data_IF_820757551852
#
_entry.id   IF_820757551852
#
_cell.length_a   1.000
_cell.length_b   1.000
_cell.length_c   1.000
_cell.angle_alpha   90.00
_cell.angle_beta   90.00
_cell.angle_gamma   90.00
#
_symmetry.space_group_name_H-M   'P 1'
#
loop_
_entity.id
_entity.type
_entity.pdbx_description
1 polymer ?
#
# COMPACT_ATOMS: atom_id res chain seq x y z
N UNK A 1 4.65 -24.26 3.26
CA UNK A 1 5.77 -23.70 3.94
C UNK A 1 5.60 -22.27 3.58
N UNK A 2 5.97 -21.90 5.02
CA UNK A 2 5.85 -20.08 5.40
C UNK A 2 6.57 -19.17 4.06
N UNK A 3 6.20 -18.43 3.68
CA UNK A 3 7.09 -17.76 2.63
C UNK A 3 7.87 -16.49 3.42
N UNK A 4 9.10 -16.43 2.80
CA UNK A 4 9.81 -15.42 2.90
C UNK A 4 9.51 -14.15 2.39
N UNK A 5 9.91 -12.78 2.54
CA UNK A 5 9.50 -11.89 1.83
C UNK A 5 10.99 -10.63 1.65
N UNK A 6 11.40 -10.14 0.70
CA UNK A 6 12.19 -9.39 0.32
C UNK A 6 11.48 -8.04 0.11
N UNK A 7 11.62 -6.39 0.61
CA UNK A 7 11.11 -5.81 0.20
C UNK A 7 12.03 -4.82 -0.33
N UNK A 8 12.05 -4.44 -1.25
CA UNK A 8 12.40 -2.62 -2.13
C UNK A 8 11.31 -2.11 -2.22
N UNK A 9 11.99 -0.42 -1.44
CA UNK A 9 11.21 0.16 -1.78
C UNK A 9 11.74 1.79 -2.33
N UNK A 10 11.01 2.44 -2.78
CA UNK A 10 11.06 3.82 -2.34
C UNK A 10 10.29 4.81 -2.70
N UNK A 11 10.59 6.46 -2.30
CA UNK A 11 9.49 7.65 -2.36
C UNK A 11 10.00 8.50 -2.53
N UNK A 12 9.52 9.64 -3.67
CA UNK A 12 10.11 10.88 -4.18
C UNK A 12 9.40 11.55 -3.28
N UNK A 13 10.14 12.47 -2.74
CA UNK A 13 9.56 13.68 -1.83
C UNK A 13 9.75 15.12 -2.68
N UNK A 14 9.05 15.87 -3.16
CA UNK A 14 9.14 17.22 -3.66
C UNK A 14 10.86 17.09 -4.71
N UNK A 15 10.87 16.10 -5.46
CA UNK A 15 11.67 15.45 -6.29
C UNK A 15 13.17 14.66 -5.86
N UNK A 16 12.82 14.58 -4.97
CA UNK A 16 13.92 14.03 -4.03
C UNK A 16 13.84 12.45 -3.42
N UNK A 17 14.80 11.81 -3.88
CA UNK A 17 14.43 10.25 -3.52
C UNK A 17 15.01 9.71 -1.98
N UNK A 18 14.64 8.93 -1.51
CA UNK A 18 14.43 8.30 -0.18
C UNK A 18 14.10 6.91 -0.27
N UNK A 19 14.91 6.16 0.27
CA UNK A 19 14.28 5.03 0.46
C UNK A 19 13.08 4.28 1.53
N UNK A 20 13.61 5.26 2.59
CA UNK A 20 11.89 5.53 3.23
C UNK A 20 11.83 6.97 3.35
N UNK A 21 10.66 6.60 2.72
CA UNK A 21 9.69 7.87 2.92
C UNK A 21 8.39 8.32 3.72
N UNK A 22 7.91 9.16 4.12
CA UNK A 22 6.81 9.48 5.20
C UNK A 22 5.25 8.60 4.64
N UNK A 23 5.46 8.02 3.55
CA UNK A 23 3.89 7.71 3.21
C UNK A 23 4.49 5.78 3.11
N UNK A 24 5.46 5.55 3.30
CA UNK A 24 5.44 4.07 3.68
C UNK A 24 5.25 3.57 5.00
N UNK A 25 5.25 2.50 5.16
CA UNK A 25 5.67 1.88 7.00
C UNK A 25 5.80 0.47 6.69
N UNK A 26 6.22 -0.26 7.32
CA UNK A 26 6.49 -1.57 7.35
C UNK A 26 6.57 -1.99 9.22
N UNK A 27 5.57 -3.11 9.05
CA UNK A 27 6.26 -3.67 11.02
C UNK A 27 5.96 -4.97 10.89
N UNK A 28 6.52 -5.94 12.09
CA UNK A 28 6.67 -6.83 12.63
C UNK A 28 5.73 -7.23 13.27
N UNK A 29 4.64 -8.19 14.00
CA UNK A 29 3.99 -8.23 14.61
C UNK A 29 4.21 -9.22 15.24
N UNK A 30 4.88 -9.73 16.29
CA UNK A 30 5.01 -11.03 17.06
C UNK A 30 3.59 -11.36 17.76
N UNK A 31 2.91 -12.33 17.65
CA UNK A 31 2.11 -13.46 18.72
C UNK A 31 2.59 -14.60 19.41
N UNK A 32 1.83 -14.55 20.36
CA UNK A 32 2.67 -15.41 21.15
C UNK A 32 2.61 -16.93 21.00
N UNK A 33 2.17 -17.91 20.05
CA UNK A 33 1.82 -19.04 19.85
C UNK A 33 2.02 -18.55 18.27
N UNK A 34 2.02 -17.90 17.33
CA UNK A 34 1.81 -18.10 15.92
C UNK A 34 2.65 -17.62 15.03
N UNK A 35 2.90 -18.03 14.08
CA UNK A 35 4.13 -17.22 13.24
C UNK A 35 3.46 -15.70 12.97
N UNK A 36 5.09 -14.57 12.43
CA UNK A 36 4.74 -13.69 12.69
C UNK A 36 3.93 -12.77 11.61
N UNK A 37 2.95 -12.35 11.97
CA UNK A 37 2.65 -11.18 10.75
C UNK A 37 3.11 -9.84 10.57
N UNK A 38 3.56 -9.72 8.86
CA UNK A 38 4.03 -8.70 8.21
C UNK A 38 3.25 -7.96 7.44
N UNK A 39 3.10 -6.71 7.88
CA UNK A 39 2.97 -5.50 7.83
C UNK A 39 3.08 -4.36 6.68
N UNK A 40 2.59 -4.18 5.41
CA UNK A 40 3.43 -3.03 4.99
C UNK A 40 2.66 -2.46 4.43
N UNK A 41 2.61 -0.88 4.34
CA UNK A 41 1.55 0.36 4.55
C UNK A 41 2.42 1.34 2.96
N UNK A 42 1.27 1.57 2.60
CA UNK A 42 1.37 2.61 1.34
C UNK A 42 0.02 3.63 1.60
N UNK A 43 0.35 4.76 2.05
CA UNK A 43 -0.38 5.96 1.83
C UNK A 43 -0.11 7.05 0.91
N UNK A 44 -1.22 7.38 -0.03
CA UNK A 44 -1.16 8.08 -1.22
C UNK A 44 -2.02 9.08 -0.67
N UNK A 45 -1.87 10.63 -0.94
CA UNK A 45 -2.57 11.82 -0.62
C UNK A 45 -3.92 11.41 -2.03
N UNK A 46 -4.56 12.07 -1.53
CA UNK A 46 -5.80 11.97 -2.59
C UNK A 46 -6.06 13.43 -3.19
N UNK A 47 -5.46 14.47 -2.32
CA UNK A 47 -5.06 15.72 -3.32
C UNK A 47 -3.87 16.27 -3.51
N UNK A 48 -3.61 16.48 -4.83
CA UNK A 48 -2.05 17.22 -4.42
C UNK A 48 -1.27 18.30 -3.85
N UNK A 49 -0.27 18.05 -3.30
CA UNK A 49 -0.03 19.31 -2.22
C UNK A 49 -0.33 19.71 -0.81
N UNK A 50 -1.08 17.99 -0.04
CA UNK A 50 -1.16 18.05 0.98
C UNK A 50 -0.82 17.17 2.17
N UNK A 51 0.25 16.82 2.44
CA UNK A 51 0.64 15.33 2.30
C UNK A 51 1.04 15.29 3.78
N UNK A 52 1.09 16.03 4.63
CA UNK A 52 1.49 16.82 5.97
C UNK A 52 0.72 15.32 7.47
N UNK A 53 -0.64 14.95 6.78
CA UNK A 53 -1.39 14.19 7.28
C UNK A 53 -1.20 12.84 7.25
N UNK A 54 -0.30 12.11 6.06
CA UNK A 54 -0.08 10.86 5.06
C UNK A 54 0.83 10.14 5.97
N UNK A 55 1.48 10.89 6.65
CA UNK A 55 2.44 10.07 7.53
C UNK A 55 1.67 9.77 8.60
N UNK A 56 0.98 10.47 9.30
CA UNK A 56 0.45 10.15 10.68
C UNK A 56 -0.77 8.98 10.65
N UNK A 57 -1.38 8.85 9.23
CA UNK A 57 -1.81 8.01 8.66
C UNK A 57 -1.22 6.86 9.39
N UNK A 58 0.21 6.69 8.52
CA UNK A 58 1.25 5.09 8.54
C UNK A 58 0.92 5.07 10.23
N UNK A 59 1.69 6.19 10.97
CA UNK A 59 1.87 5.42 12.57
C UNK A 59 0.20 5.23 13.16
N UNK A 60 -0.89 5.69 12.65
CA UNK A 60 -2.12 5.09 13.32
C UNK A 60 -2.15 3.83 12.74
N UNK A 61 -2.12 3.41 11.82
CA UNK A 61 -2.32 2.35 11.20
C UNK A 61 -1.69 1.37 11.81
N UNK A 62 -0.20 1.32 11.65
CA UNK A 62 0.77 0.64 12.26
C UNK A 62 0.71 0.20 13.55
N UNK A 63 0.10 1.22 14.88
CA UNK A 63 0.05 1.28 16.07
C UNK A 63 -0.86 0.57 16.66
N UNK A 64 -2.25 0.58 15.55
CA UNK A 64 -3.79 0.52 16.24
C UNK A 64 -3.37 -1.59 15.53
N UNK A 65 -2.81 -1.48 14.44
CA UNK A 65 -2.65 -2.84 13.86
C UNK A 65 -2.04 -3.97 14.68
N UNK A 66 -0.99 -3.26 15.55
CA UNK A 66 -0.18 -3.90 16.20
C UNK A 66 -0.30 -4.44 17.61
N UNK A 67 -1.42 -3.48 18.10
CA UNK A 67 -2.46 -3.51 19.23
C UNK A 67 -3.54 -4.63 19.01
N UNK A 68 -4.03 -4.72 18.43
CA UNK A 68 -5.10 -5.35 18.15
C UNK A 68 -5.25 -6.85 18.25
N UNK A 69 -6.10 -7.57 19.11
CA UNK A 69 -6.17 -9.01 19.46
C UNK A 69 -6.65 -9.60 18.47
N UNK A 70 -7.22 -9.15 17.86
CA UNK A 70 -8.47 -9.93 16.57
C UNK A 70 -7.49 -10.70 15.42
N UNK A 71 -8.03 -10.94 14.83
CA UNK A 71 -7.71 -11.81 13.65
C UNK A 71 -6.89 -10.90 12.49
N UNK A 72 -5.67 -11.62 11.97
CA UNK A 72 -5.50 -10.86 10.81
C UNK A 72 -6.21 -9.75 10.13
N UNK A 73 -7.19 -10.51 9.49
CA UNK A 73 -8.06 -9.40 8.30
C UNK A 73 -9.06 -8.50 9.36
N UNK A 74 -9.11 -8.72 11.02
CA UNK A 74 -10.12 -7.85 11.72
C UNK A 74 -9.18 -6.48 11.52
N UNK A 75 -8.16 -7.15 12.31
CA UNK A 75 -7.01 -5.94 12.81
C UNK A 75 -6.99 -4.60 11.91
N UNK A 76 -6.56 -5.44 10.42
CA UNK A 76 -6.55 -4.39 9.18
C UNK A 76 -7.47 -3.73 8.87
N UNK A 77 -8.72 -4.30 8.54
CA UNK A 77 -9.83 -3.13 8.53
C UNK A 77 -10.32 -2.23 9.19
N UNK A 78 -9.73 -3.05 10.96
CA UNK A 78 -10.46 -1.87 11.90
C UNK A 78 -9.37 -0.70 12.28
N UNK A 79 -8.40 -1.06 11.94
CA UNK A 79 -7.10 -0.22 11.79
C UNK A 79 -7.11 1.20 10.58
N UNK A 80 -7.72 0.72 9.25
CA UNK A 80 -8.22 1.61 8.15
C UNK A 80 -9.42 2.03 8.59
N UNK A 81 -10.50 1.93 9.47
CA UNK A 81 -11.66 2.86 9.57
C UNK A 81 -11.18 3.43 10.77
N UNK A 82 -10.22 2.90 12.08
CA UNK A 82 -9.89 4.35 12.53
C UNK A 82 -8.97 5.45 11.90
N UNK A 83 -8.21 4.87 10.52
CA UNK A 83 -7.73 5.72 9.87
C UNK A 83 -8.70 7.17 9.41
N UNK A 84 -9.64 6.13 9.19
CA UNK A 84 -10.73 7.11 8.09
C UNK A 84 -11.43 7.76 8.94
N UNK A 85 -12.10 7.09 10.15
CA UNK A 85 -12.44 8.24 11.33
C UNK A 85 -11.67 9.64 11.90
N UNK A 86 -10.08 8.91 12.03
CA UNK A 86 -8.82 10.10 12.41
C UNK A 86 -9.02 10.90 11.63
N UNK A 87 -9.26 11.09 10.02
CA UNK A 87 -9.30 12.30 8.86
C UNK A 87 -11.00 12.90 8.90
N UNK A 88 -11.70 11.60 9.25
CA UNK A 88 -13.47 12.70 9.45
C UNK A 88 -13.41 13.24 10.31
N UNK A 89 -12.67 13.02 11.19
CA UNK A 89 -12.71 13.94 12.35
C UNK A 89 -12.10 15.39 11.96
N UNK A 90 -10.54 15.32 11.61
CA UNK A 90 -9.83 16.24 10.62
C UNK A 90 -11.24 17.47 9.63
N UNK A 91 -11.42 16.66 9.42
CA UNK A 91 -12.25 17.07 8.34
C UNK A 91 -13.52 17.46 8.36
N UNK A 92 -14.27 17.52 9.39
CA UNK A 92 -14.76 18.03 10.20
C UNK A 92 -14.74 19.36 11.05
N UNK A 93 -13.30 19.58 11.37
CA UNK A 93 -13.06 20.93 12.01
C UNK A 93 -12.71 21.32 10.89
N UNK A 94 -12.21 21.40 9.69
CA UNK A 94 -11.71 22.21 9.01
C UNK A 94 -12.90 22.39 7.56
N UNK A 95 -12.22 23.72 7.16
CA UNK A 95 -13.30 24.53 6.04
C UNK A 95 -13.55 23.79 4.51
N UNK A 96 -14.30 23.67 4.10
CA UNK A 96 -14.70 22.27 2.81
C UNK A 96 -13.55 22.39 2.04
N UNK A 97 -12.75 23.89 1.70
CA UNK A 97 -11.60 23.76 0.75
C UNK A 97 -10.50 23.08 0.98
N UNK A 98 -10.47 23.28 2.72
CA UNK A 98 -9.15 22.07 3.60
C UNK A 98 -9.51 20.66 4.15
N UNK A 99 -10.72 20.12 3.39
CA UNK A 99 -10.83 18.72 3.55
C UNK A 99 -9.46 18.11 2.43
N UNK A 100 -9.34 16.88 3.28
CA UNK A 100 -8.28 16.30 2.51
C UNK A 100 -8.71 14.50 2.93
N UNK A 101 -8.13 14.13 1.83
CA UNK A 101 -8.36 12.46 1.83
C UNK A 101 -6.87 11.65 1.24
N UNK A 102 -6.92 10.06 1.38
CA UNK A 102 -6.44 9.66 1.20
C UNK A 102 -6.25 8.31 0.75
N UNK A 103 -5.67 7.79 -0.38
CA UNK A 103 -5.55 6.28 -0.52
C UNK A 103 -5.04 5.36 0.40
N UNK A 104 -5.03 4.25 0.52
CA UNK A 104 -4.34 3.26 1.01
C UNK A 104 -4.34 2.04 0.40
N UNK A 105 -3.01 1.46 0.59
CA UNK A 105 -2.97 -0.05 0.28
C UNK A 105 -1.82 -0.27 1.45
N UNK A 106 -2.80 -1.61 2.11
CA UNK A 106 -2.45 -2.05 3.43
C UNK A 106 -1.82 -3.87 3.12
N UNK A 107 -0.81 -4.33 2.66
CA UNK A 107 -0.90 -5.81 2.96
C UNK A 107 -0.02 -6.13 4.07
N UNK A 108 -1.01 -7.59 4.21
CA UNK A 108 -0.77 -8.01 5.64
C UNK A 108 0.02 -9.89 5.26
N UNK A 109 1.15 -10.22 5.47
CA UNK A 109 1.35 -11.14 5.56
C UNK A 109 1.31 -12.26 6.75
N UNK A 110 1.50 -13.87 6.29
CA UNK A 110 1.43 -14.64 7.75
C UNK A 110 1.64 -16.35 6.87
N UNK A 111 2.55 -16.32 7.23
CA UNK A 111 2.92 -17.83 6.22
C UNK A 111 2.45 -17.44 4.82
N UNK A 112 2.15 -18.54 4.28
CA UNK A 112 2.07 -18.36 2.22
C UNK A 112 0.76 -17.71 1.92
N UNK A 113 -0.06 -16.91 3.15
CA UNK A 113 -1.47 -16.10 2.99
C UNK A 113 -0.81 -14.68 3.23
N UNK A 114 -1.37 -13.92 1.89
CA UNK A 114 -1.56 -12.24 1.83
C UNK A 114 -2.75 -11.66 1.91
N UNK A 115 -3.43 -10.80 3.08
CA UNK A 115 -4.50 -10.03 2.64
C UNK A 115 -4.52 -8.58 2.78
N UNK A 116 -4.71 -7.94 1.15
CA UNK A 116 -4.46 -6.72 1.12
C UNK A 116 -5.65 -6.09 1.23
N UNK A 117 -6.10 -4.67 1.64
CA UNK A 117 -6.46 -3.75 2.07
C UNK A 117 -6.82 -2.84 1.32
N UNK A 118 -7.34 -2.12 0.58
CA UNK A 118 -7.55 -0.77 0.25
C UNK A 118 -8.97 0.04 0.09
N UNK A 119 -8.67 1.24 -0.15
CA UNK A 119 -9.61 2.60 -0.04
C UNK A 119 -9.04 3.47 -0.67
N UNK A 120 -9.80 4.29 -1.58
CA UNK A 120 -9.46 5.57 -1.67
C UNK A 120 -8.24 5.09 -3.49
N UNK A 121 -7.99 6.41 -3.84
CA UNK A 121 -6.50 6.29 -4.76
C UNK A 121 -5.71 4.91 -4.27
N UNK A 122 -5.54 3.67 -4.90
CA UNK A 122 -4.60 3.26 -4.56
C UNK A 122 -4.34 2.13 -5.80
N UNK A 123 -3.07 1.38 -5.61
CA UNK A 123 -2.48 0.63 -6.89
C UNK A 123 -1.88 -0.70 -6.66
N UNK A 124 -2.40 -1.67 -7.00
CA UNK A 124 -1.57 -2.83 -6.70
C UNK A 124 -1.44 -3.51 -7.93
N UNK A 125 -0.18 -4.49 -8.14
CA UNK A 125 -0.11 -5.44 -9.16
C UNK A 125 0.52 -6.48 -8.55
N UNK A 126 -0.23 -8.18 -8.78
CA UNK A 126 0.54 -8.90 -8.86
C UNK A 126 1.44 -10.18 -9.56
N UNK A 127 2.28 -10.53 -10.05
CA UNK A 127 3.05 -10.99 -10.86
C UNK A 127 3.46 -12.45 -9.83
N UNK A 128 2.13 -13.63 -10.34
CA UNK A 128 2.85 -15.04 -10.20
C UNK A 128 3.64 -15.64 -10.36
N UNK A 129 4.47 -17.03 -10.05
CA UNK A 129 5.79 -17.18 -10.09
C UNK A 129 5.27 -18.05 -11.80
N UNK A 130 4.00 -18.59 -12.26
CA UNK A 130 3.56 -19.00 -13.10
C UNK A 130 3.40 -18.05 -14.31
N UNK A 131 3.59 -16.55 -14.07
CA UNK A 131 3.68 -15.66 -14.89
C UNK A 131 2.13 -15.16 -15.12
N UNK A 132 1.38 -15.29 -14.66
CA UNK A 132 -0.21 -14.38 -14.29
C UNK A 132 0.39 -13.51 -13.42
N UNK A 133 -0.33 -12.22 -14.21
CA UNK A 133 -0.52 -10.92 -14.01
C UNK A 133 -1.70 -10.60 -14.06
N UNK A 134 -1.79 -9.55 -12.87
CA UNK A 134 -3.11 -9.13 -12.61
C UNK A 134 -3.05 -8.13 -11.86
N UNK A 135 -3.52 -6.80 -12.41
CA UNK A 135 -4.35 -5.92 -11.56
C UNK A 135 -4.87 -5.96 -10.44
N UNK A 136 -4.82 -5.90 -8.83
CA UNK A 136 -5.66 -6.12 -8.18
C UNK A 136 -6.37 -4.89 -7.26
N UNK A 137 -6.23 -3.75 -8.12
CA UNK A 137 -7.03 -2.47 -7.55
C UNK A 137 -7.98 -2.29 -8.35
N UNK A 138 -9.53 -2.31 -8.40
CA UNK A 138 -9.99 -1.92 -9.57
C UNK A 138 -9.88 -0.22 -10.19
N UNK A 139 -10.29 -0.52 -11.09
CA UNK A 139 -9.67 1.36 -11.99
C UNK A 139 -10.81 1.36 -11.79
N UNK A 140 -10.35 3.05 -11.52
CA UNK A 140 -11.82 4.52 -11.37
C UNK A 140 -11.85 4.60 -9.99
N UNK A 141 -11.16 4.30 -9.05
CA UNK A 141 -11.07 4.57 -7.67
C UNK A 141 -11.24 5.76 -7.37
N UNK A 142 -11.71 6.56 -7.10
CA UNK A 142 -12.39 8.36 -6.99
C UNK A 142 -11.65 8.79 -5.96
N UNK A 143 -11.61 10.17 -5.21
CA UNK A 143 -11.38 10.71 -4.10
C UNK A 143 -12.72 10.39 -3.21
N UNK A 144 -14.01 10.37 -3.91
CA UNK A 144 -14.87 10.25 -3.28
C UNK A 144 -14.49 8.91 -2.18
N UNK A 145 -14.58 7.89 -2.96
CA UNK A 145 -13.97 6.63 -2.07
C UNK A 145 -12.39 6.84 -1.04
N UNK A 146 -12.14 8.11 -1.02
CA UNK A 146 -11.08 8.34 -0.04
C UNK A 146 -11.47 7.85 1.33
N UNK A 147 -10.10 7.31 2.27
CA UNK A 147 -10.02 7.66 3.91
C UNK A 147 -10.09 9.26 3.88
N UNK A 148 -11.26 9.52 5.15
CA UNK A 148 -11.79 10.68 5.66
C UNK A 148 -12.73 11.47 4.88
N UNK A 149 -13.13 10.93 3.48
CA UNK A 149 -14.31 11.25 2.63
C UNK A 149 -15.68 10.15 2.98
N UNK A 150 -15.40 9.10 2.18
CA UNK A 150 -16.22 8.44 1.65
C UNK A 150 -17.42 7.78 3.06
N UNK A 151 -18.57 7.65 2.80
CA UNK A 151 -19.98 7.80 3.61
C UNK A 151 -20.83 6.83 2.42
N UNK A 152 -20.62 5.32 3.19
CA UNK A 152 -20.11 4.84 3.74
C UNK A 152 -18.34 4.55 3.72
N UNK A 153 -17.89 4.16 4.44
CA UNK A 153 -16.31 3.75 4.48
C UNK A 153 -16.36 1.95 4.07
N UNK A 154 -15.78 1.67 3.31
CA UNK A 154 -15.60 0.06 3.16
C UNK A 154 -14.86 0.02 2.05
N UNK A 155 -12.86 -0.70 3.33
CA UNK A 155 -12.29 -1.05 2.68
C UNK A 155 -12.17 -2.39 1.98
N UNK A 156 -11.83 -2.13 0.57
CA UNK A 156 -11.88 -3.58 -0.10
C UNK A 156 -10.76 -4.26 0.53
N UNK A 157 -11.19 -5.66 0.77
CA UNK A 157 -10.49 -6.55 1.65
C UNK A 157 -10.21 -7.84 0.20
N UNK A 158 -8.80 -8.12 0.18
CA UNK A 158 -8.33 -9.25 -1.36
C UNK A 158 -7.39 -10.30 -0.69
N UNK A 159 -7.90 -11.44 -0.45
CA UNK A 159 -6.94 -12.48 0.19
C UNK A 159 -5.88 -12.82 -1.30
N UNK A 160 -4.88 -13.13 -0.89
CA UNK A 160 -3.68 -12.95 -2.04
C UNK A 160 -2.88 -14.29 -1.61
N UNK A 161 -3.17 -15.93 -1.96
CA UNK A 161 -2.30 -16.83 -1.95
C UNK A 161 -1.10 -16.55 -2.67
N UNK A 162 -0.09 -16.61 -1.54
CA UNK A 162 1.27 -16.30 -2.14
C UNK A 162 2.24 -17.66 -1.90
N UNK A 163 2.71 -17.68 -3.39
CA UNK A 163 4.14 -18.79 -3.17
C UNK A 163 5.97 -18.28 -3.64
N UNK A 164 6.71 -19.20 -3.72
CA UNK A 164 7.84 -18.28 -3.90
C UNK A 164 7.79 -18.35 -5.49
N UNK A 165 8.15 -16.92 -5.95
CA UNK A 165 8.38 -16.45 -7.29
C UNK A 165 7.33 -15.74 -6.98
N UNK A 166 6.76 -15.35 -6.66
CA UNK A 166 5.48 -14.42 -6.45
C UNK A 166 5.94 -12.92 -6.07
N UNK A 167 5.62 -11.60 -6.79
CA UNK A 167 6.04 -10.18 -6.78
C UNK A 167 4.27 -9.71 -6.23
N UNK A 168 4.64 -9.11 -5.64
CA UNK A 168 3.71 -7.80 -5.07
C UNK A 168 4.15 -6.30 -5.27
N UNK A 169 3.76 -5.87 -6.09
CA UNK A 169 3.75 -4.26 -6.44
C UNK A 169 2.50 -3.35 -5.29
N UNK A 170 3.05 -2.80 -4.81
CA UNK A 170 2.09 -1.30 -4.24
C UNK A 170 2.91 -0.20 -4.82
N UNK A 171 1.55 0.99 -5.28
CA UNK A 171 2.24 1.56 -6.12
C UNK A 171 1.40 2.86 -5.49
N UNK A 172 1.69 4.37 -5.70
CA UNK A 172 0.99 5.39 -5.89
C UNK A 172 0.53 5.37 -7.34
N UNK A 173 -1.04 5.93 -7.60
CA UNK A 173 -1.71 5.90 -9.01
C UNK A 173 -0.79 6.63 -10.04
N UNK A 174 -0.19 7.19 -9.74
CA UNK A 174 0.69 7.71 -10.43
C UNK A 174 1.03 7.34 -11.33
N UNK A 175 1.96 5.90 -10.89
CA UNK A 175 2.35 5.04 -12.01
C UNK A 175 1.68 4.62 -13.28
N UNK A 176 0.44 4.78 -13.21
CA UNK A 176 -0.14 4.24 -14.19
C UNK A 176 -0.24 5.83 -15.40
N UNK A 177 0.01 7.14 -14.88
CA UNK A 177 0.43 8.16 -15.92
C UNK A 177 2.17 7.83 -16.41
N UNK A 178 2.47 7.31 -15.61
CA UNK A 178 4.27 7.14 -16.47
C UNK A 178 4.34 5.57 -16.99
N UNK A 179 3.88 4.59 -16.84
CA UNK A 179 4.16 3.02 -17.02
C UNK A 179 2.39 2.41 -17.35
N UNK A 180 2.60 1.88 -18.61
CA UNK A 180 1.17 0.86 -18.68
C UNK A 180 1.30 0.04 -18.01
N UNK A 181 0.24 -0.48 -17.87
CA UNK A 181 0.02 -1.91 -16.90
C UNK A 181 0.91 -3.07 -17.67
N UNK A 182 1.02 -3.38 -19.23
CA UNK A 182 1.86 -4.45 -19.52
C UNK A 182 2.98 -4.15 -19.68
N UNK A 183 3.61 -2.50 -19.18
CA UNK A 183 5.22 -2.19 -19.47
C UNK A 183 5.24 -2.94 -18.12
N UNK A 184 4.32 -2.45 -17.24
CA UNK A 184 4.86 -3.49 -15.41
C UNK A 184 4.45 -4.33 -15.78
N UNK A 185 3.83 -5.23 -16.13
CA UNK A 185 4.21 -6.58 -16.33
C UNK A 185 5.73 -7.43 -16.83
N UNK A 186 6.17 -6.79 -17.86
CA UNK A 186 7.35 -7.03 -18.37
C UNK A 186 8.38 -6.61 -18.12
N UNK A 187 8.08 -5.51 -16.80
CA UNK A 187 9.41 -4.93 -16.03
C UNK A 187 8.98 -6.35 -14.40
N UNK A 188 8.16 -6.20 -14.32
CA UNK A 188 8.12 -7.45 -13.04
C UNK A 188 8.42 -9.01 -13.58
N UNK A 189 8.10 -9.26 -15.02
CA UNK A 189 9.12 -10.74 -15.54
C UNK A 189 10.87 -10.57 -15.61
N UNK A 190 11.33 -9.56 -15.52
CA UNK A 190 12.90 -9.49 -15.05
C UNK A 190 13.28 -9.61 -13.90
N UNK A 191 12.65 -10.35 -12.76
CA UNK A 191 12.77 -10.61 -11.39
C UNK A 191 12.80 -8.66 -10.29
N UNK A 192 12.90 -9.03 -9.04
CA UNK A 192 12.90 -7.74 -8.20
C UNK A 192 13.61 -6.59 -8.02
N UNK A 193 15.00 -7.14 -7.93
CA UNK A 193 16.31 -6.48 -8.56
C UNK A 193 16.24 -5.32 -9.91
N UNK A 194 16.12 -5.88 -10.97
CA UNK A 194 16.09 -5.25 -12.33
C UNK A 194 14.61 -4.74 -11.93
N UNK A 195 13.66 -4.86 -11.58
CA UNK A 195 12.12 -4.31 -11.83
C UNK A 195 11.96 -3.44 -11.11
N UNK A 196 13.04 -3.23 -9.59
CA UNK A 196 12.84 -2.10 -8.24
C UNK A 196 13.24 -1.07 -9.44
N UNK A 197 15.02 -1.58 -10.23
CA UNK A 197 15.63 -0.32 -10.45
C UNK A 197 14.95 0.42 -11.94
N UNK A 198 14.69 -0.51 -12.76
CA UNK A 198 13.47 0.18 -13.81
C UNK A 198 12.76 0.98 -13.46
N UNK A 199 11.72 0.82 -12.11
CA UNK A 199 10.84 1.45 -11.66
C UNK A 199 11.01 2.91 -11.27
N UNK A 200 12.31 2.78 -10.37
CA UNK A 200 13.18 3.42 -9.88
C UNK A 200 13.81 4.88 -11.21
N UNK A 201 13.81 4.19 -12.21
CA UNK A 201 13.92 5.11 -13.14
C UNK A 201 12.89 5.96 -14.13
N UNK A 202 12.01 5.27 -14.54
CA UNK A 202 10.87 5.33 -14.65
C UNK A 202 9.99 7.12 -13.72
N UNK A 203 10.25 6.87 -12.10
CA UNK A 203 9.50 7.57 -11.38
C UNK A 203 10.41 8.88 -10.62
N UNK A 204 11.22 8.34 -10.95
CA UNK A 204 12.63 9.06 -10.06
C UNK A 204 12.54 11.03 -10.19
N UNK A 205 11.29 11.36 -11.20
CA UNK A 205 11.45 12.49 -12.13
C UNK A 205 10.00 12.82 -11.64
N UNK A 206 9.19 12.45 -10.62
CA UNK A 206 8.06 12.88 -10.40
C UNK A 206 8.52 13.90 -9.03
N UNK A 207 7.29 14.73 -8.75
CA UNK A 207 7.28 15.30 -7.64
C UNK A 207 6.68 14.72 -6.36
N UNK A 208 6.12 14.02 -6.32
CA UNK A 208 5.79 12.90 -5.49
C UNK A 208 5.46 11.30 -5.66
N UNK A 209 5.78 10.28 -5.28
CA UNK A 209 6.00 9.27 -5.77
C UNK A 209 5.85 7.84 -4.79
N UNK A 210 5.24 7.04 -4.26
CA UNK A 210 5.78 5.73 -3.45
C UNK A 210 5.48 4.59 -4.11
N UNK A 211 6.47 3.73 -3.65
CA UNK A 211 6.49 2.36 -4.57
C UNK A 211 6.98 1.23 -2.85
N UNK A 212 6.60 0.30 -2.89
CA UNK A 212 6.79 -1.09 -2.54
C UNK A 212 6.82 -2.27 -3.37
N UNK A 213 7.80 -3.12 -3.78
CA UNK A 213 8.18 -4.41 -4.13
C UNK A 213 8.59 -5.35 -2.82
N UNK A 214 7.51 -6.15 -3.27
CA UNK A 214 7.56 -7.62 -2.45
C UNK A 214 8.02 -9.31 -3.33
N UNK A 215 8.78 -9.25 -3.48
CA UNK A 215 9.52 -10.79 -3.82
C UNK A 215 9.18 -11.93 -2.58
N UNK A 216 8.65 -12.87 -3.00
CA UNK A 216 8.64 -14.25 -2.31
C UNK A 216 9.42 -15.23 -2.63
N UNK A 217 9.96 -15.79 -1.49
CA UNK A 217 11.23 -16.71 -1.41
C UNK A 217 10.79 -17.97 -0.69
N UNK A 218 11.47 -18.53 -0.52
CA UNK A 218 11.42 -19.94 0.29
C UNK A 218 12.27 -19.92 1.58
#
# INVERSE_FOLDING_TARGET
MAVRTWVGRFTVVDGHVQEEGPWLGSLVRQRTDDEPDELYILIESAAPGRDEYTSQLVDVIARLYNRDPLSLTGALVRSLKAAHEHLLDWNQKSLKEHRVGAGASCLTLRGADAYLAQAGPSLAYVRAADGAFRRVTAPGVSFDDALGIADPFEPQLTRLPLAAGDLVLLASTALDDVVPAEQVQRILDRGADEALGELYLLCRDRPQFSLMLLSCFE
#
